data_IF_693213916316
#
_entry.id   IF_693213916316
#
_cell.length_a   1.000
_cell.length_b   1.000
_cell.length_c   1.000
_cell.angle_alpha   90.00
_cell.angle_beta   90.00
_cell.angle_gamma   90.00
#
_symmetry.space_group_name_H-M   'P 1'
#
loop_
_entity.id
_entity.type
_entity.pdbx_description
1 polymer ?
#
# COMPACT_ATOMS: atom_id res chain seq x y z
N UNK A 1 -2.45 17.09 13.43
CA UNK A 1 -2.70 15.79 13.09
C UNK A 1 -2.32 15.60 11.56
N UNK A 2 -1.72 14.86 11.29
CA UNK A 2 0.04 14.75 10.30
C UNK A 2 -0.32 14.42 9.20
N UNK A 3 -0.44 15.17 8.02
CA UNK A 3 -0.52 14.78 6.66
C UNK A 3 0.68 13.21 6.41
N UNK A 4 0.12 12.20 5.48
CA UNK A 4 1.11 11.79 5.44
C UNK A 4 1.08 11.93 3.92
N UNK A 5 2.15 12.53 3.97
CA UNK A 5 3.18 12.39 2.86
C UNK A 5 3.87 11.20 3.00
N UNK A 6 3.62 9.88 2.58
CA UNK A 6 4.06 9.13 2.31
C UNK A 6 5.36 9.39 1.89
N UNK A 7 6.27 9.23 2.82
CA UNK A 7 7.70 9.95 2.21
C UNK A 7 8.50 8.79 1.63
N UNK A 8 8.29 8.90 0.29
CA UNK A 8 8.86 8.88 -0.63
C UNK A 8 10.38 8.72 -0.32
N UNK A 9 10.46 7.39 0.19
CA UNK A 9 12.40 7.09 0.15
C UNK A 9 12.45 8.02 -1.43
N UNK A 10 13.23 8.92 -1.51
CA UNK A 10 13.94 9.29 -2.86
C UNK A 10 14.44 8.21 -3.92
N UNK A 11 14.92 7.23 -3.05
CA UNK A 11 15.37 5.24 -4.13
C UNK A 11 14.06 5.13 -3.84
N UNK A 12 13.16 4.66 -4.17
CA UNK A 12 11.95 3.93 -4.56
C UNK A 12 10.47 4.24 -3.92
N UNK A 13 10.10 4.36 -5.38
CA UNK A 13 8.83 5.49 -5.78
C UNK A 13 7.59 4.31 -4.79
N UNK A 14 6.69 5.24 -3.91
CA UNK A 14 5.60 4.54 -3.52
C UNK A 14 5.17 3.45 -2.17
N UNK A 15 6.75 3.23 -1.31
CA UNK A 15 6.85 2.65 -0.36
C UNK A 15 6.00 3.37 1.41
N UNK A 16 6.01 2.44 1.77
CA UNK A 16 4.36 3.24 3.28
C UNK A 16 4.75 2.27 3.98
N UNK A 17 4.73 2.36 5.64
CA UNK A 17 5.12 1.52 6.20
C UNK A 17 3.76 1.22 6.87
N UNK A 18 3.47 -0.01 7.30
CA UNK A 18 2.34 -1.00 7.78
C UNK A 18 2.53 -1.70 9.20
N UNK A 19 2.04 -1.25 9.91
CA UNK A 19 2.40 -1.99 11.51
C UNK A 19 1.25 -3.19 10.73
N UNK A 20 1.92 -4.39 11.62
CA UNK A 20 1.15 -6.13 10.92
C UNK A 20 0.93 -6.59 11.99
N UNK A 21 0.42 -7.49 12.33
CA UNK A 21 0.20 -8.48 13.44
C UNK A 21 -0.45 -9.68 12.90
N UNK A 22 -0.39 -10.96 13.88
CA UNK A 22 -0.95 -12.12 13.82
C UNK A 22 -2.54 -12.00 14.52
N UNK A 23 -3.70 -12.03 13.73
CA UNK A 23 -4.92 -11.53 14.62
C UNK A 23 -5.07 -11.90 15.69
N UNK A 24 -5.09 -10.97 16.98
CA UNK A 24 -5.97 -11.19 18.28
C UNK A 24 -4.96 -10.79 18.86
N UNK A 25 -3.75 -10.81 18.22
CA UNK A 25 -2.36 -10.82 19.23
C UNK A 25 -1.91 -8.84 19.43
N UNK A 26 -1.44 -8.80 20.16
CA UNK A 26 -0.88 -7.39 20.80
C UNK A 26 0.53 -6.43 20.15
N UNK A 27 1.36 -7.66 19.47
CA UNK A 27 2.42 -7.71 19.42
C UNK A 27 2.47 -7.31 17.42
N UNK A 28 3.02 -6.46 17.02
CA UNK A 28 3.07 -5.94 15.79
C UNK A 28 4.78 -5.89 15.49
N UNK A 29 4.68 -6.30 13.87
CA UNK A 29 6.05 -5.77 13.48
C UNK A 29 5.54 -4.27 12.34
N UNK A 30 6.41 -3.52 12.35
CA UNK A 30 6.47 -2.66 10.96
C UNK A 30 7.41 -3.03 9.52
N UNK A 31 6.55 -3.17 8.65
CA UNK A 31 7.25 -3.74 7.45
C UNK A 31 6.71 -2.84 6.25
N UNK A 32 7.14 -1.99 5.41
CA UNK A 32 7.57 -1.71 4.42
C UNK A 32 7.11 -2.22 3.09
N UNK A 33 5.75 -1.70 2.58
CA UNK A 33 5.33 -2.23 1.62
C UNK A 33 5.16 -0.76 0.06
N UNK A 34 5.21 -1.39 -0.75
CA UNK A 34 5.03 -1.11 -2.46
C UNK A 34 3.14 -1.09 -2.64
N UNK A 35 2.98 0.34 -2.12
CA UNK A 35 1.71 0.54 -3.05
C UNK A 35 1.71 0.33 -4.59
N UNK A 36 0.85 -1.28 -4.91
CA UNK A 36 0.82 -1.54 -6.51
C UNK A 36 -0.90 -1.44 -6.38
N UNK A 37 -0.97 -1.15 -7.70
CA UNK A 37 -2.56 -0.99 -7.97
C UNK A 37 -2.94 -2.01 -8.77
N UNK A 38 -1.82 -2.84 -9.31
CA UNK A 38 -1.92 -4.33 -10.09
C UNK A 38 -2.23 -5.19 -9.35
N UNK A 39 -2.02 -4.97 -8.16
CA UNK A 39 -1.40 -6.50 -7.00
C UNK A 39 -3.03 -6.56 -6.62
N UNK A 40 -3.74 -8.04 -6.89
CA UNK A 40 -4.69 -8.53 -6.68
C UNK A 40 -4.90 -8.90 -5.19
N UNK A 41 -3.70 -9.42 -4.28
CA UNK A 41 -4.18 -9.36 -3.16
C UNK A 41 -2.36 -8.92 -2.43
N UNK A 42 -2.30 -8.71 -0.83
CA UNK A 42 -1.58 -8.32 -0.28
C UNK A 42 -0.17 -9.26 -0.10
N UNK A 43 1.05 -9.28 -0.22
CA UNK A 43 1.97 -10.71 -0.35
C UNK A 43 3.33 -9.66 0.66
N UNK A 44 3.77 -11.05 1.06
CA UNK A 44 4.57 -11.44 2.13
C UNK A 44 5.71 -12.21 1.96
N UNK A 45 6.57 -12.20 2.81
CA UNK A 45 7.77 -13.36 2.67
C UNK A 45 7.04 -14.45 3.88
N UNK A 46 7.72 -15.47 3.41
CA UNK A 46 7.68 -16.78 4.66
C UNK A 46 8.62 -15.86 6.24
N UNK A 47 9.92 -15.44 5.61
CA UNK A 47 10.70 -15.36 6.20
C UNK A 47 10.29 -13.91 7.24
N UNK A 48 8.96 -13.12 6.98
CA UNK A 48 8.72 -11.93 7.76
C UNK A 48 7.74 -12.76 9.07
N UNK A 49 7.15 -13.92 8.73
CA UNK A 49 6.36 -13.94 9.45
C UNK A 49 7.23 -14.39 11.11
N UNK A 50 8.35 -14.49 11.18
CA UNK A 50 9.44 -14.86 12.15
C UNK A 50 9.47 -13.42 12.82
N UNK A 51 9.56 -12.14 12.31
CA UNK A 51 9.18 -10.50 12.90
C UNK A 51 7.92 -10.32 13.08
N UNK A 52 6.67 -11.00 12.31
CA UNK A 52 5.41 -10.59 12.71
C UNK A 52 4.74 -11.37 14.10
N UNK A 53 5.25 -12.69 14.10
CA UNK A 53 5.38 -13.36 15.52
C UNK A 53 6.20 -12.98 16.46
N UNK A 54 7.68 -12.45 16.84
CA UNK A 54 7.82 -11.81 17.32
C UNK A 54 8.12 -12.76 18.50
N UNK A 55 7.70 -12.83 19.76
CA UNK A 55 7.92 -13.99 20.96
C UNK A 55 6.40 -14.93 21.02
N UNK A 56 5.54 -14.71 20.11
CA UNK A 56 4.24 -15.05 20.19
C UNK A 56 4.52 -16.25 19.54
N UNK A 57 3.69 -17.57 20.00
CA UNK A 57 3.06 -18.86 19.78
C UNK A 57 2.12 -19.13 18.86
N UNK A 58 1.61 -17.85 18.65
CA UNK A 58 0.36 -17.47 17.75
C UNK A 58 0.59 -17.73 16.29
N UNK A 59 0.20 -18.72 15.54
CA UNK A 59 0.29 -18.56 13.92
C UNK A 59 -0.92 -18.04 13.48
N UNK A 60 -0.61 -17.34 12.23
CA UNK A 60 -1.17 -16.56 11.29
C UNK A 60 -2.48 -18.03 10.85
N UNK A 61 -3.78 -17.50 11.00
CA UNK A 61 -4.71 -18.58 10.24
C UNK A 61 -4.63 -18.93 8.86
N UNK A 62 -4.52 -19.93 8.36
CA UNK A 62 -4.21 -20.46 7.08
C UNK A 62 -5.79 -20.79 6.42
N UNK A 63 -6.00 -19.55 5.81
CA UNK A 63 -6.99 -19.19 4.73
C UNK A 63 -7.49 -20.63 3.59
N UNK A 64 -6.37 -20.25 3.04
CA UNK A 64 -6.56 -21.35 1.79
C UNK A 64 -5.44 -21.64 0.81
N UNK A 65 -4.35 -22.65 0.08
CA UNK A 65 -3.22 -22.31 -0.80
C UNK A 65 -3.83 -21.80 -2.33
N UNK A 66 -2.67 -20.66 -2.39
CA UNK A 66 -3.17 -20.32 -4.05
C UNK A 66 -1.80 -20.33 -4.60
N UNK A 67 -2.37 -20.10 -6.16
CA UNK A 67 -1.28 -20.63 -7.05
C UNK A 67 -0.86 -19.43 -7.63
N UNK A 68 0.37 -18.35 -7.78
CA UNK A 68 0.39 -17.69 -8.48
C UNK A 68 1.76 -18.11 -9.72
N UNK A 69 1.32 -17.09 -10.93
CA UNK A 69 2.47 -17.55 -12.04
C UNK A 69 3.25 -15.60 -11.86
N UNK A 70 4.58 -15.95 -11.53
CA UNK A 70 5.27 -15.59 -11.62
C UNK A 70 5.53 -14.42 -12.95
N UNK A 71 6.74 -13.65 -12.62
CA UNK A 71 6.95 -12.67 -14.13
C UNK A 71 7.43 -13.23 -14.88
N UNK A 72 8.58 -14.54 -14.71
CA UNK A 72 9.15 -15.39 -15.24
C UNK A 72 8.36 -16.73 -16.29
N UNK A 73 6.74 -16.85 -15.86
CA UNK A 73 6.21 -17.70 -16.13
C UNK A 73 6.18 -18.60 -15.01
N UNK A 74 7.15 -18.96 -14.30
CA UNK A 74 7.19 -20.46 -12.91
C UNK A 74 6.15 -19.84 -12.71
N UNK A 75 5.07 -20.81 -11.92
CA UNK A 75 4.28 -20.92 -10.94
C UNK A 75 4.56 -20.96 -9.50
N UNK A 76 4.14 -20.37 -8.54
CA UNK A 76 4.18 -20.59 -7.05
C UNK A 76 3.52 -20.71 -6.27
N UNK A 77 3.03 -21.89 -5.84
CA UNK A 77 2.36 -22.19 -4.86
C UNK A 77 2.30 -21.78 -2.97
N UNK A 78 1.68 -20.97 -2.72
CA UNK A 78 1.96 -20.92 -1.28
C UNK A 78 0.61 -20.39 -0.56
N UNK A 79 0.45 -20.73 0.50
CA UNK A 79 -0.69 -20.02 2.27
C UNK A 79 -0.96 -18.91 1.19
N UNK A 80 -2.25 -18.86 1.63
CA UNK A 80 -2.61 -17.25 2.24
C UNK A 80 -3.08 -17.69 3.62
N UNK A 81 -2.93 -16.65 4.15
CA UNK A 81 -3.22 -16.35 5.82
C UNK A 81 -4.01 -15.23 5.77
N UNK A 82 -4.45 -14.78 7.24
CA UNK A 82 -5.47 -14.21 7.84
C UNK A 82 -4.09 -13.06 8.59
N UNK A 83 -4.56 -11.96 8.61
CA UNK A 83 -3.17 -11.28 9.39
C UNK A 83 -4.27 -9.62 9.78
N UNK A 84 -3.90 -8.89 11.11
CA UNK A 84 -4.03 -7.88 10.84
C UNK A 84 -3.21 -6.99 10.50
N UNK A 85 -3.55 -5.35 10.07
CA UNK A 85 -2.85 -4.11 9.40
C UNK A 85 -3.97 -3.03 10.02
N UNK A 86 -2.53 -1.95 10.19
CA UNK A 86 -3.06 -0.68 10.17
C UNK A 86 -1.67 0.29 9.51
N UNK A 87 -2.16 1.23 8.81
CA UNK A 87 -1.11 2.29 8.48
C UNK A 87 -0.55 3.45 9.61
N UNK A 88 0.87 3.54 9.53
CA UNK A 88 1.36 4.57 10.07
C UNK A 88 1.71 5.92 9.70
N UNK A 89 1.57 6.74 10.35
CA UNK A 89 1.91 7.91 9.73
C UNK A 89 3.62 8.59 9.72
N UNK A 90 4.77 9.09 9.43
CA UNK A 90 5.93 9.75 9.63
C UNK A 90 5.94 9.50 11.08
N UNK A 91 5.03 10.01 11.80
CA UNK A 91 5.45 9.59 13.52
C UNK A 91 5.30 8.41 14.52
N UNK A 92 4.81 7.34 13.39
CA UNK A 92 4.85 6.29 14.19
C UNK A 92 3.30 5.60 13.91
N UNK A 93 1.84 6.66 14.13
CA UNK A 93 1.29 6.79 14.60
C UNK A 93 0.11 6.13 13.55
N UNK A 94 -0.91 5.09 13.60
CA UNK A 94 -1.95 4.97 13.49
C UNK A 94 -3.36 5.38 12.56
N UNK A 95 -3.21 5.97 11.52
CA UNK A 95 -3.90 6.43 10.34
C UNK A 95 -5.35 6.11 10.70
N UNK A 96 -5.27 4.50 10.50
CA UNK A 96 -6.91 3.83 10.32
C UNK A 96 -6.89 2.56 11.48
N UNK A 97 -8.14 2.30 11.66
CA UNK A 97 -8.29 0.89 12.57
C UNK A 97 -7.60 -0.23 11.94
N UNK A 98 -7.29 -1.28 13.00
CA UNK A 98 -6.61 -2.64 12.59
C UNK A 98 -8.06 -3.14 11.13
N UNK A 99 -7.24 -3.77 10.69
CA UNK A 99 -7.87 -4.46 9.68
C UNK A 99 -8.07 -5.61 9.10
N UNK A 100 -8.47 -6.76 9.23
CA UNK A 100 -8.16 -8.41 8.73
C UNK A 100 -8.35 -7.93 7.09
N UNK A 101 -6.58 -8.89 6.79
CA UNK A 101 -6.56 -8.93 5.36
C UNK A 101 -5.82 -10.28 5.29
N UNK A 102 -6.52 -10.79 3.83
CA UNK A 102 -5.75 -12.01 3.28
C UNK A 102 -4.21 -11.36 2.89
N UNK A 103 -3.32 -12.18 2.98
CA UNK A 103 -1.84 -11.87 2.46
C UNK A 103 -1.61 -13.24 1.83
N UNK A 104 -1.10 -13.40 0.65
CA UNK A 104 0.06 -14.63 0.35
C UNK A 104 1.24 -14.64 0.74
N UNK A 105 1.93 -15.74 1.15
CA UNK A 105 3.12 -15.81 1.51
C UNK A 105 4.09 -16.48 0.37
N UNK A 106 4.93 -15.20 0.37
CA UNK A 106 5.71 -15.91 -0.67
C UNK A 106 6.96 -16.83 -0.35
N UNK A 107 7.48 -18.18 -0.68
CA UNK A 107 8.76 -18.65 -0.29
C UNK A 107 10.26 -17.58 -0.05
N UNK A 108 10.66 -17.93 0.80
CA UNK A 108 12.23 -16.83 1.08
C UNK A 108 12.15 -15.79 2.46
N UNK A 109 12.75 -14.60 1.50
CA UNK A 109 12.62 -13.56 2.41
C UNK A 109 13.22 -12.43 1.59
N UNK A 110 12.28 -11.53 2.53
CA UNK A 110 12.45 -9.67 1.16
C UNK A 110 13.88 -9.25 1.37
N UNK A 111 14.74 -9.54 0.08
CA UNK A 111 15.88 -9.37 0.20
C UNK A 111 16.17 -8.41 -0.66
N UNK A 112 15.04 -8.29 -1.91
CA UNK A 112 15.58 -7.84 -3.24
C UNK A 112 13.88 -6.86 -3.56
N UNK A 113 12.48 -7.87 -3.13
CA UNK A 113 11.44 -7.47 -4.03
C UNK A 113 10.72 -6.39 -2.71
N UNK A 114 9.87 -5.89 -2.71
CA UNK A 114 8.65 -5.15 -1.91
C UNK A 114 7.73 -5.80 -1.66
N UNK A 115 7.18 -5.89 -0.37
CA UNK A 115 5.95 -6.75 -0.42
C UNK A 115 4.89 -5.32 -1.09
N UNK A 116 3.65 -6.56 -1.45
CA UNK A 116 2.86 -5.40 -1.80
C UNK A 116 1.75 -5.70 -1.23
N UNK A 117 1.48 -4.22 -1.25
CA UNK A 117 0.22 -4.39 -0.67
C UNK A 117 -1.34 -4.69 -0.80
N UNK A 118 -1.45 -4.69 -1.99
CA UNK A 118 -2.65 -5.20 -2.57
C UNK A 118 -4.04 -4.30 -2.58
N UNK A 119 -5.39 -4.53 -2.43
CA UNK A 119 -6.15 -3.87 -2.84
C UNK A 119 -6.87 -3.15 -1.29
N UNK A 120 -6.31 -3.47 -0.72
CA UNK A 120 -6.87 -2.86 1.10
C UNK A 120 -6.97 -1.69 1.12
N UNK A 121 -5.70 -0.85 0.78
CA UNK A 121 -5.34 0.37 0.92
C UNK A 121 -6.66 1.62 0.50
N UNK A 122 -6.77 1.37 -0.72
CA UNK A 122 -7.57 2.05 -1.65
C UNK A 122 -9.32 2.33 -0.87
N UNK A 123 -9.13 0.93 -0.18
CA UNK A 123 -10.58 0.68 0.74
C UNK A 123 -10.76 1.82 1.92
N UNK A 124 -9.39 2.04 2.34
CA UNK A 124 -9.19 2.43 4.17
C UNK A 124 -9.36 3.77 3.92
N UNK A 125 -8.35 4.56 2.83
CA UNK A 125 -7.96 5.97 2.95
C UNK A 125 -8.51 6.75 1.47
N UNK A 126 -8.03 7.67 1.61
CA UNK A 126 -8.63 8.59 -0.24
C UNK A 126 -7.07 8.74 -0.36
N UNK A 127 -6.66 8.18 -1.31
CA UNK A 127 -5.32 8.10 -2.05
C UNK A 127 -5.43 8.94 -3.19
N UNK A 128 -4.64 9.57 -3.60
CA UNK A 128 -4.10 10.77 -4.90
C UNK A 128 -2.59 10.49 -5.19
N UNK A 129 -2.49 10.60 -6.97
CA UNK A 129 -1.85 11.11 -7.48
C UNK A 129 -1.93 12.60 -8.00
N UNK A 130 -0.54 13.11 -8.03
CA UNK A 130 -0.59 14.51 -9.09
C UNK A 130 1.18 14.71 -10.31
N UNK A 131 0.46 14.59 -11.22
CA UNK A 131 1.76 14.99 -12.35
C UNK A 131 2.12 15.92 -12.24
N UNK A 132 3.91 15.60 -11.73
CA UNK A 132 4.47 17.03 -11.91
C UNK A 132 5.96 16.44 -11.20
N UNK A 133 7.21 17.25 -12.40
CA UNK A 133 8.75 17.60 -12.30
C UNK A 133 8.79 16.57 -11.10
N UNK A 134 9.52 15.56 -11.99
CA UNK A 134 10.43 13.99 -10.53
C UNK A 134 9.96 13.50 -9.68
N UNK A 135 8.79 13.66 -9.09
CA UNK A 135 8.92 12.89 -8.32
C UNK A 135 6.69 12.13 -8.09
N UNK A 136 6.85 11.08 -8.88
CA UNK A 136 5.77 10.31 -8.45
C UNK A 136 4.90 10.47 -7.41
N UNK A 137 4.95 11.26 -6.52
CA UNK A 137 4.78 11.20 -5.31
C UNK A 137 2.88 10.32 -5.13
N UNK A 138 2.73 9.28 -4.00
CA UNK A 138 1.40 9.12 -4.03
C UNK A 138 1.22 9.62 -2.28
N UNK A 139 -0.26 10.65 -2.61
CA UNK A 139 -0.93 10.93 -0.88
C UNK A 139 -1.65 10.34 -0.92
N UNK A 140 -1.85 10.39 0.65
CA UNK A 140 -2.72 9.23 1.60
C UNK A 140 -3.35 10.47 2.91
N UNK A 141 -4.48 10.23 2.92
CA UNK A 141 -5.20 10.80 4.00
C UNK A 141 -6.46 10.12 4.48
N UNK A 142 -6.77 10.53 5.27
CA UNK A 142 -8.00 9.43 6.61
C UNK A 142 -8.77 10.85 5.98
N UNK A 143 -8.93 11.78 5.46
CA UNK A 143 -10.32 12.46 4.98
C UNK A 143 -10.01 13.65 3.74
N UNK A 144 -10.89 13.56 3.23
CA UNK A 144 -10.96 13.94 1.98
C UNK A 144 -10.49 15.51 2.00
N UNK A 145 -11.03 16.56 3.04
CA UNK A 145 -10.59 18.06 2.90
C UNK A 145 -9.13 18.14 3.26
N UNK A 146 -8.25 17.07 3.93
CA UNK A 146 -6.64 16.87 3.88
C UNK A 146 -5.95 17.01 2.89
N UNK A 147 -7.01 15.71 2.00
CA UNK A 147 -5.81 15.01 0.94
C UNK A 147 -5.96 16.37 -0.22
N UNK A 148 -7.27 16.92 -0.34
CA UNK A 148 -7.02 18.10 -1.07
C UNK A 148 -6.25 19.39 -0.81
N UNK A 149 -5.90 19.57 0.36
CA UNK A 149 -4.97 20.90 0.71
C UNK A 149 -3.52 20.30 1.20
N UNK A 150 -3.23 19.18 1.03
CA UNK A 150 -1.97 18.49 0.80
C UNK A 150 -1.80 18.71 -0.76
N UNK A 151 -2.56 18.11 -1.69
CA UNK A 151 -2.43 18.32 -3.27
C UNK A 151 -1.52 18.98 -3.63
N UNK A 152 -0.79 19.35 -4.50
CA UNK A 152 0.12 20.27 -5.34
C UNK A 152 -1.33 20.72 -5.65
N UNK A 153 -0.89 22.35 -6.05
CA UNK A 153 -1.48 22.96 -6.77
C UNK A 153 -1.00 22.62 -8.81
N UNK A 154 -1.40 22.11 -9.38
CA UNK A 154 -0.90 21.69 -10.54
C UNK A 154 -2.08 22.45 -11.60
N UNK A 155 -2.10 23.75 -11.09
CA UNK A 155 -2.03 24.54 -12.11
C UNK A 155 -3.70 24.62 -12.45
N UNK A 156 -4.16 26.24 -12.70
CA UNK A 156 -5.32 26.36 -13.30
C UNK A 156 -5.18 25.92 -14.60
N UNK A 157 -5.90 25.84 -14.85
CA UNK A 157 -5.97 25.60 -16.77
C UNK A 157 -6.83 26.29 -16.91
N UNK A 158 -5.95 27.56 -17.37
CA UNK A 158 -6.45 28.66 -18.06
C UNK A 158 -6.64 27.75 -19.76
N UNK A 159 -8.15 27.68 -19.50
CA UNK A 159 -8.31 27.08 -20.96
C UNK A 159 -8.23 28.17 -22.18
N UNK A 160 -7.14 27.98 -22.38
CA UNK A 160 -7.00 28.54 -23.79
C UNK A 160 -7.75 27.60 -24.67
N UNK A 161 -8.52 28.51 -24.98
CA UNK A 161 -9.42 28.37 -26.47
C UNK A 161 -9.56 27.13 -27.32
N UNK A 162 -10.89 26.16 -26.63
CA UNK A 162 -11.25 25.38 -27.42
C UNK A 162 -12.45 26.63 -28.00
N UNK A 163 -11.71 27.22 -29.34
CA UNK A 163 -12.73 27.54 -30.51
C UNK A 163 -13.52 26.83 -31.24
N UNK A 164 -14.70 27.42 -30.98
CA UNK A 164 -16.06 26.43 -31.30
C UNK A 164 -15.82 27.04 -32.89
N UNK A 165 -15.36 26.05 -34.00
CA UNK A 165 -15.90 26.63 -35.44
C UNK A 165 -16.91 26.00 -35.49
N UNK A 166 -18.15 27.17 -35.00
CA UNK A 166 -19.52 27.39 -35.82
C UNK A 166 -20.05 28.74 -36.80
N UNK A 167 -19.77 27.60 -37.63
CA UNK A 167 -21.11 28.02 -38.93
C UNK A 167 -19.86 28.80 -40.00
N UNK A 168 -20.03 27.97 -41.55
CA UNK A 168 -20.66 28.94 -42.29
C UNK A 168 -21.09 27.68 -43.26
N UNK A 169 -22.33 28.02 -44.09
CA UNK A 169 -23.05 27.65 -44.79
C UNK A 169 -22.52 26.82 -45.88
#
# INVERSE_FOLDING_TARGET
>A
MDILLARYAPEDPGLYMIAIRVTGTRWYAELEFLYDTGACMMSLYAGDLQNIMGKSTAEPQVMRLNTVELADGRNQTGSVVELEVTILDTDERRMTKWVRVQCQLNRGWSNRVNRLDGPWLRQMLYTASAPRDDDDNLWIANNYPQLIGALPNTGDSNSSSCQTALGSK
#
